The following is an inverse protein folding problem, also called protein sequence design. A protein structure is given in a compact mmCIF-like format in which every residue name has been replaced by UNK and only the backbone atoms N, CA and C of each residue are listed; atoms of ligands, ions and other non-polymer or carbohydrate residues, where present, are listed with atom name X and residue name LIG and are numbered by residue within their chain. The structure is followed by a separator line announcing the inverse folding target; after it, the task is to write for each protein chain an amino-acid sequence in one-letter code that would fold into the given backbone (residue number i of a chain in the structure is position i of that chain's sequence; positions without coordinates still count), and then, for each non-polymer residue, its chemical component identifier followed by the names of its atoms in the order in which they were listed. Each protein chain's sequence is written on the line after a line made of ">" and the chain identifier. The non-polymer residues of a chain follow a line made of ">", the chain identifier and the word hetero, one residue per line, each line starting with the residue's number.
data_IF_845737218356
#
_entry.id   IF_845737218356
#
_cell.length_a   1.000
_cell.length_b   1.000
_cell.length_c   1.000
_cell.angle_alpha   90.00
_cell.angle_beta   90.00
_cell.angle_gamma   90.00
#
_symmetry.space_group_name_H-M   'P 1'
#
loop_
_entity.id
_entity.type
_entity.pdbx_description
1 polymer ?
#
# COMPACT_ATOMS: atom_id res chain seq x y z
N UNK A 1 -6.86 17.37 17.38
CA UNK A 1 -8.07 17.50 16.85
C UNK A 1 -8.36 16.15 16.67
N UNK A 2 -9.57 15.84 16.99
CA UNK A 2 -10.31 14.02 16.88
C UNK A 2 -11.34 14.09 15.45
N UNK A 3 -10.83 13.58 14.86
CA UNK A 3 -12.04 13.12 13.61
C UNK A 3 -12.53 11.89 13.27
N UNK A 4 -14.02 11.39 13.47
CA UNK A 4 -14.59 10.27 12.97
C UNK A 4 -14.76 10.57 11.13
N UNK A 5 -14.14 9.69 10.45
CA UNK A 5 -15.43 9.84 9.55
C UNK A 5 -16.36 8.77 9.06
N UNK A 6 -17.12 8.20 9.05
CA UNK A 6 -18.00 7.16 8.07
C UNK A 6 -17.77 7.19 6.27
N UNK A 7 -17.01 5.63 6.11
CA UNK A 7 -16.09 5.26 5.00
C UNK A 7 -16.95 4.85 4.26
N UNK A 8 -17.61 5.04 3.41
CA UNK A 8 -18.35 4.12 2.33
C UNK A 8 -16.92 3.54 1.36
N UNK A 9 -16.64 2.33 0.67
CA UNK A 9 -15.72 2.11 0.16
C UNK A 9 -16.20 1.04 -0.93
N UNK A 10 -16.07 1.28 -2.23
CA UNK A 10 -16.24 0.00 -3.11
C UNK A 10 -14.71 -0.15 -3.60
N UNK A 11 -14.67 -1.11 -3.90
CA UNK A 11 -13.32 -1.86 -4.68
C UNK A 11 -14.19 -3.22 -5.88
N UNK A 12 -13.55 -2.97 -6.54
CA UNK A 12 -13.89 -4.16 -7.76
C UNK A 12 -13.25 -5.93 -6.89
N UNK A 13 -12.48 -5.59 -5.92
CA UNK A 13 -12.13 -6.83 -4.90
C UNK A 13 -13.20 -6.67 -3.67
N UNK A 14 -13.63 -5.81 -3.07
CA UNK A 14 -14.46 -5.86 -1.92
C UNK A 14 -15.78 -5.34 -2.08
N UNK A 15 -16.39 -5.20 -3.44
CA UNK A 15 -17.38 -4.53 -3.81
C UNK A 15 -17.81 -3.40 -3.04
N UNK A 16 -19.54 -3.31 -2.50
CA UNK A 16 -19.87 -2.45 -1.72
C UNK A 16 -19.50 -2.46 0.05
N UNK A 17 -18.80 -1.80 0.82
CA UNK A 17 -17.73 -1.74 2.20
C UNK A 17 -18.71 -0.76 2.55
N UNK A 18 -18.58 -0.77 3.87
CA UNK A 18 -18.89 0.08 5.43
C UNK A 18 -17.75 0.35 6.25
N UNK A 19 -16.90 1.36 5.96
CA UNK A 19 -15.77 1.54 7.01
C UNK A 19 -16.29 2.73 7.97
N UNK A 20 -15.68 2.69 9.11
CA UNK A 20 -15.53 3.67 9.52
C UNK A 20 -13.76 4.29 10.11
N UNK A 21 -13.84 5.40 10.12
CA UNK A 21 -12.59 5.68 10.60
C UNK A 21 -12.15 6.75 11.34
N UNK A 22 -11.41 6.43 12.77
CA UNK A 22 -11.26 7.79 13.98
C UNK A 22 -9.86 8.25 14.07
N UNK A 23 -9.55 9.31 13.05
CA UNK A 23 -8.55 10.00 13.23
C UNK A 23 -8.21 10.66 14.76
N UNK A 24 -7.33 10.89 15.09
CA UNK A 24 -6.64 11.93 15.96
C UNK A 24 -5.07 12.02 15.69
N UNK A 25 -4.83 13.71 15.66
CA UNK A 25 -4.06 14.78 16.05
C UNK A 25 -3.62 15.06 16.91
N UNK A 26 -2.70 14.99 17.87
CA UNK A 26 -1.73 15.76 18.86
C UNK A 26 -0.31 16.03 18.85
N UNK A 27 0.19 16.71 19.54
CA UNK A 27 1.40 17.32 19.63
C UNK A 27 2.54 16.81 20.97
N UNK A 28 3.12 16.20 20.43
CA UNK A 28 3.65 15.87 22.40
C UNK A 28 4.01 16.76 23.13
N UNK A 29 4.73 17.87 22.07
CA UNK A 29 5.39 18.56 22.99
C UNK A 29 3.88 20.01 22.77
N UNK A 30 3.15 21.13 23.43
CA UNK A 30 2.56 21.65 23.26
C UNK A 30 3.40 23.31 23.09
N UNK A 31 4.02 23.22 23.35
CA UNK A 31 4.97 24.38 23.46
C UNK A 31 5.62 25.15 22.03
N UNK A 32 6.13 23.68 21.59
CA UNK A 32 6.33 23.45 20.32
C UNK A 32 5.69 24.17 18.98
N UNK A 33 5.92 24.68 18.61
CA UNK A 33 4.44 25.02 17.44
C UNK A 33 5.04 24.51 16.20
N UNK A 34 6.33 24.48 16.29
CA UNK A 34 6.78 23.83 14.70
C UNK A 34 7.15 22.45 14.66
N UNK A 35 6.60 21.78 15.76
CA UNK A 35 6.91 20.48 15.83
C UNK A 35 5.26 20.12 15.15
N UNK A 36 5.88 18.88 14.27
CA UNK A 36 4.69 18.20 13.43
C UNK A 36 3.72 17.34 14.52
N UNK A 37 2.32 17.29 14.24
CA UNK A 37 1.42 16.89 14.85
C UNK A 37 1.68 15.09 14.49
N UNK A 38 1.58 14.22 15.86
CA UNK A 38 2.06 12.91 15.79
C UNK A 38 0.37 12.55 15.21
N UNK A 39 -0.04 11.45 14.54
CA UNK A 39 -1.51 10.68 14.18
C UNK A 39 -1.68 9.21 14.72
N UNK A 40 -3.09 9.38 14.68
CA UNK A 40 -3.54 7.95 15.30
C UNK A 40 -4.78 7.51 14.34
N UNK A 41 -4.97 6.83 13.73
CA UNK A 41 -5.83 6.45 12.96
C UNK A 41 -6.28 4.84 13.58
N UNK A 42 -7.54 4.84 13.56
CA UNK A 42 -8.61 3.30 14.05
C UNK A 42 -9.09 3.31 13.28
N UNK A 43 -9.31 2.25 12.43
CA UNK A 43 -10.00 1.94 11.20
C UNK A 43 -10.99 0.60 11.08
N UNK A 44 -12.22 0.32 10.91
CA UNK A 44 -12.76 -0.56 10.36
C UNK A 44 -13.38 -0.74 9.10
N UNK A 45 -13.93 -1.61 8.34
CA UNK A 45 -14.43 -2.00 6.97
C UNK A 45 -14.96 -3.45 7.08
N UNK A 46 -16.10 -3.44 6.80
CA UNK A 46 -17.04 -4.51 6.14
C UNK A 46 -17.66 -4.59 5.45
N UNK A 47 -17.57 -5.63 4.48
CA UNK A 47 -17.96 -5.34 3.13
C UNK A 47 -19.39 -6.83 2.67
N UNK A 48 -19.93 -6.77 1.87
CA UNK A 48 -20.85 -7.54 1.56
C UNK A 48 -20.71 -8.51 0.78
N UNK A 49 -19.42 -8.76 0.90
CA UNK A 49 -18.82 -9.95 0.04
C UNK A 49 -17.68 -10.94 1.17
N UNK A 50 -18.39 -10.62 2.59
CA UNK A 50 -17.60 -11.07 3.74
C UNK A 50 -16.28 -10.60 3.99
N UNK A 51 -15.82 -9.83 3.23
CA UNK A 51 -14.63 -8.90 3.92
C UNK A 51 -15.00 -8.12 4.82
N UNK A 52 -13.94 -8.10 6.35
CA UNK A 52 -13.98 -7.46 7.42
C UNK A 52 -12.41 -7.44 7.43
N UNK A 53 -12.09 -5.68 7.90
CA UNK A 53 -11.05 -5.40 8.31
C UNK A 53 -11.08 -4.26 9.90
N UNK A 54 -10.38 -4.94 10.96
CA UNK A 54 -9.86 -3.66 11.77
C UNK A 54 -8.20 -3.40 11.61
N UNK A 55 -8.09 -1.95 12.19
CA UNK A 55 -6.53 -1.49 11.64
C UNK A 55 -6.16 -0.70 12.86
N UNK A 56 -5.14 -0.39 13.99
CA UNK A 56 -4.30 0.71 13.57
C UNK A 56 -2.94 1.27 13.37
N UNK A 57 -2.90 2.04 13.11
CA UNK A 57 -1.73 2.76 12.07
C UNK A 57 -1.79 4.07 12.88
N UNK A 58 -0.41 4.72 12.72
CA UNK A 58 -0.18 5.66 13.43
C UNK A 58 1.63 5.73 13.38
N UNK A 59 2.06 7.33 13.51
CA UNK A 59 3.09 8.12 13.83
C UNK A 59 3.52 8.73 14.99
N UNK A 60 4.03 8.33 15.95
CA UNK A 60 4.24 9.08 17.08
C UNK A 60 5.52 9.91 17.07
N UNK A 61 5.14 11.20 17.08
CA UNK A 61 6.47 12.23 16.86
C UNK A 61 6.80 12.57 18.15
N UNK A 62 8.02 12.35 18.71
CA UNK A 62 8.88 12.45 19.93
C UNK A 62 9.26 14.32 19.96
N UNK A 63 9.19 15.20 20.90
CA UNK A 63 9.74 16.26 21.01
C UNK A 63 11.44 16.95 20.35
N UNK A 64 11.38 18.11 19.61
CA UNK A 64 11.63 18.37 18.83
C UNK A 64 12.24 17.45 17.64
N UNK A 65 11.40 16.75 17.14
CA UNK A 65 11.06 15.36 16.03
C UNK A 65 12.71 14.71 16.07
N UNK A 66 13.26 14.30 17.17
CA UNK A 66 14.42 13.62 17.03
C UNK A 66 14.22 12.32 17.29
N UNK A 67 12.89 11.73 17.25
CA UNK A 67 12.60 10.43 17.31
C UNK A 67 11.28 10.24 16.56
N UNK A 68 11.12 9.23 15.84
CA UNK A 68 9.40 9.03 15.36
C UNK A 68 9.46 7.20 15.50
N UNK A 69 8.07 7.59 15.87
CA UNK A 69 7.61 5.41 16.09
C UNK A 69 6.09 5.56 14.99
N UNK A 70 7.17 4.84 13.99
CA UNK A 70 5.88 4.92 13.19
C UNK A 70 4.84 2.72 13.66
N UNK A 71 3.84 2.87 13.49
CA UNK A 71 3.26 1.77 13.76
C UNK A 71 2.58 1.35 13.01
N UNK A 72 1.63 -0.15 12.57
CA UNK A 72 0.57 -0.64 11.85
C UNK A 72 0.09 -1.83 12.43
N UNK A 73 -0.75 -1.88 13.01
CA UNK A 73 -1.45 -3.44 12.93
C UNK A 73 -2.97 -3.56 12.38
N UNK A 74 -3.36 -4.38 11.79
CA UNK A 74 -4.06 -4.88 11.01
C UNK A 74 -4.59 -6.31 11.46
N UNK A 75 -5.50 -6.38 11.23
CA UNK A 75 -6.75 -8.16 11.10
C UNK A 75 -7.53 -7.59 10.22
N UNK A 76 -7.38 -8.76 9.10
CA UNK A 76 -8.87 -8.98 8.42
C UNK A 76 -8.83 -10.05 8.34
N UNK A 77 -10.15 -10.60 7.24
CA UNK A 77 -10.85 -11.47 6.87
C UNK A 77 -10.68 -11.47 5.23
N UNK A 78 -10.73 -12.09 4.30
CA UNK A 78 -11.00 -11.82 2.71
C UNK A 78 -11.31 -12.80 1.91
N UNK A 79 -12.01 -12.85 1.19
CA UNK A 79 -12.55 -14.39 0.18
C UNK A 79 -11.72 -13.75 -0.68
N UNK A 80 -10.50 -14.08 -0.93
CA UNK A 80 -9.65 -13.48 -2.20
C UNK A 80 -9.61 -14.73 -3.07
N UNK A 81 -8.99 -14.15 -4.19
CA UNK A 81 -8.88 -15.03 -5.33
C UNK A 81 -7.14 -15.19 -5.57
N UNK A 82 -6.58 -16.43 -5.97
CA UNK A 82 -5.70 -16.73 -6.56
C UNK A 82 -5.16 -17.04 -7.98
N UNK A 83 -4.30 -16.80 -8.29
CA UNK A 83 -4.21 -17.43 -10.06
C UNK A 83 -2.68 -18.57 -10.17
N UNK A 84 -2.42 -18.47 -9.24
CA UNK A 84 -0.93 -19.12 -8.92
C UNK A 84 0.20 -18.04 -8.83
N UNK A 85 1.93 -18.22 -8.97
CA UNK A 85 2.85 -18.04 -9.22
C UNK A 85 3.25 -17.41 -10.13
N UNK A 86 3.71 -16.16 -10.43
CA UNK A 86 4.41 -15.51 -11.69
C UNK A 86 3.44 -14.66 -12.60
N UNK A 87 3.98 -13.93 -13.17
CA UNK A 87 3.16 -12.90 -14.41
C UNK A 87 2.42 -14.23 -15.61
N UNK A 88 2.97 -15.25 -15.66
CA UNK A 88 2.15 -16.04 -16.60
C UNK A 88 1.36 -17.08 -16.35
N UNK A 89 1.01 -17.44 -14.68
CA UNK A 89 0.10 -17.88 -14.07
C UNK A 89 -1.34 -17.00 -14.36
N UNK A 90 -0.85 -15.49 -13.74
CA UNK A 90 -1.58 -14.78 -13.55
C UNK A 90 -2.31 -13.74 -15.09
N UNK A 91 -1.94 -14.27 -15.99
CA UNK A 91 -2.42 -14.17 -16.75
C UNK A 91 -3.75 -14.80 -17.87
N UNK A 92 -3.69 -15.68 -16.85
CA UNK A 92 -4.56 -17.32 -17.25
C UNK A 92 -5.76 -17.17 -16.55
N UNK A 93 -6.80 -16.60 -17.25
CA UNK A 93 -8.50 -16.46 -16.18
C UNK A 93 -8.77 -17.98 -15.67
N UNK A 94 -8.56 -18.47 -16.18
CA UNK A 94 -9.00 -20.20 -16.24
C UNK A 94 -7.88 -20.46 -14.80
N UNK A 95 -6.92 -20.09 -13.91
CA UNK A 95 -5.88 -20.21 -13.08
C UNK A 95 -6.84 -19.49 -11.90
N UNK A 96 -8.08 -18.76 -12.01
CA UNK A 96 -8.81 -18.48 -10.94
C UNK A 96 -9.11 -19.82 -9.88
N UNK A 97 -9.17 -18.97 -8.49
CA UNK A 97 -8.97 -20.30 -7.37
C UNK A 97 -9.66 -19.44 -6.54
N UNK A 98 -10.80 -19.88 -5.76
CA UNK A 98 -11.05 -18.87 -4.73
C UNK A 98 -10.32 -19.39 -3.17
N UNK A 99 -10.20 -18.57 -2.39
CA UNK A 99 -9.33 -18.80 -1.22
C UNK A 99 -9.72 -18.09 0.10
N UNK A 100 -10.37 -18.54 0.73
CA UNK A 100 -10.73 -17.97 2.06
C UNK A 100 -9.85 -17.35 2.90
N UNK A 101 -9.29 -16.55 3.42
CA UNK A 101 -7.82 -15.85 4.15
C UNK A 101 -8.33 -14.93 5.07
N UNK A 102 -7.48 -15.54 5.98
CA UNK A 102 -7.37 -14.06 7.24
C UNK A 102 -5.53 -13.90 7.77
N UNK A 103 -6.09 -12.62 7.81
CA UNK A 103 -4.61 -12.04 8.22
C UNK A 103 -4.58 -11.17 9.26
N UNK A 104 -2.81 -11.47 10.27
CA UNK A 104 -2.61 -10.52 11.20
C UNK A 104 -1.66 -9.94 10.83
N UNK A 105 -0.99 -8.83 10.99
CA UNK A 105 0.18 -7.80 10.37
C UNK A 105 -0.17 -6.82 11.73
N UNK A 106 1.39 -6.71 12.61
CA UNK A 106 1.82 -6.20 13.19
C UNK A 106 3.38 -5.68 12.78
N UNK A 107 3.52 -4.30 12.41
CA UNK A 107 4.80 -3.48 11.76
C UNK A 107 5.16 -2.47 12.53
N UNK A 108 6.46 -2.39 13.12
CA UNK A 108 6.99 -1.22 14.11
C UNK A 108 7.96 -0.47 13.77
N UNK A 109 8.34 0.72 13.26
CA UNK A 109 9.72 1.06 12.78
C UNK A 109 10.11 2.49 13.42
N UNK A 110 11.33 2.02 14.59
CA UNK A 110 11.64 3.23 15.39
C UNK A 110 12.81 4.31 15.01
N UNK A 111 12.47 4.69 14.41
CA UNK A 111 12.82 5.99 13.70
C UNK A 111 14.36 7.36 14.27
N UNK A 112 15.49 7.08 14.26
CA UNK A 112 16.23 8.65 14.39
C UNK A 112 16.24 9.34 13.15
N UNK A 113 16.20 10.66 13.42
CA UNK A 113 16.64 11.89 12.92
C UNK A 113 17.97 11.77 12.59
N UNK A 114 18.96 12.03 11.80
CA UNK A 114 19.98 12.04 11.29
C UNK A 114 20.15 13.11 10.51
N UNK A 115 19.51 13.46 9.74
CA UNK A 115 19.56 14.92 9.10
C UNK A 115 18.03 15.34 9.05
N UNK A 116 18.62 16.88 8.39
CA UNK A 116 16.62 17.18 8.29
C UNK A 116 16.06 16.46 6.89
N UNK A 117 14.65 16.27 7.21
CA UNK A 117 13.44 15.10 6.70
C UNK A 117 14.05 13.88 6.61
N UNK A 118 15.16 13.50 7.18
CA UNK A 118 16.09 12.13 7.16
C UNK A 118 15.69 11.35 8.15
N UNK A 119 15.20 10.54 8.00
CA UNK A 119 14.85 9.43 9.32
C UNK A 119 15.51 8.22 8.88
N UNK A 120 16.29 7.28 10.12
CA UNK A 120 16.75 5.88 9.97
C UNK A 120 16.74 5.06 11.16
N UNK A 121 16.25 3.74 11.53
CA UNK A 121 16.18 3.11 12.40
C UNK A 121 15.77 1.90 12.34
N UNK A 122 15.50 0.77 13.51
CA UNK A 122 15.17 -0.80 13.20
C UNK A 122 13.78 -0.83 13.19
N UNK A 123 13.52 -1.70 12.37
CA UNK A 123 11.85 -2.31 12.55
C UNK A 123 11.90 -3.58 12.39
N UNK A 124 10.23 -3.64 13.44
CA UNK A 124 9.99 -5.21 13.41
C UNK A 124 8.78 -5.44 12.74
N UNK A 125 8.53 -6.86 11.92
CA UNK A 125 7.32 -7.06 11.72
C UNK A 125 6.61 -8.27 12.01
N UNK A 126 5.47 -8.67 12.14
CA UNK A 126 4.97 -10.58 12.48
C UNK A 126 3.65 -9.94 11.09
N UNK A 127 3.85 -10.99 10.34
CA UNK A 127 2.90 -11.35 9.69
C UNK A 127 2.16 -12.71 9.80
N UNK A 128 1.09 -12.90 10.15
CA UNK A 128 0.33 -14.48 10.00
C UNK A 128 -0.82 -14.62 9.36
N UNK A 129 -0.88 -15.12 8.38
CA UNK A 129 -1.54 -15.20 7.20
C UNK A 129 -2.00 -17.06 7.58
N UNK A 130 -3.74 -17.19 7.38
CA UNK A 130 -4.08 -18.42 7.32
C UNK A 130 -5.17 -18.58 6.00
N UNK A 131 -4.52 -19.63 5.08
CA UNK A 131 -5.74 -19.76 4.11
C UNK A 131 -6.67 -20.95 4.75
N UNK A 132 -7.63 -21.10 3.89
CA UNK A 132 -8.73 -21.98 4.24
C UNK A 132 -9.34 -22.63 2.51
N UNK A 133 -10.44 -23.47 2.62
CA UNK A 133 -10.69 -23.54 1.47
C UNK A 133 -10.57 -23.28 -0.57
N UNK A 134 -9.42 -23.63 -0.14
CA UNK A 134 -8.91 -23.03 -1.50
C UNK A 134 -9.07 -24.65 -2.48
N UNK A 135 -9.20 -23.80 -3.40
CA UNK A 135 -10.40 -24.98 -4.64
C UNK A 135 -9.30 -25.57 -5.56
N UNK A 136 -7.83 -24.84 -5.57
CA UNK A 136 -6.53 -25.44 -6.21
C UNK A 136 -5.57 -25.42 -5.48
N UNK A 137 -5.33 -25.94 -4.53
CA UNK A 137 -4.21 -26.38 -3.81
C UNK A 137 -2.60 -26.21 -4.69
N UNK A 138 -2.97 -26.85 -5.93
CA UNK A 138 -1.64 -27.11 -6.55
C UNK A 138 -1.10 -25.91 -6.95
N UNK A 139 -2.00 -25.03 -7.16
CA UNK A 139 -1.50 -23.62 -7.83
C UNK A 139 -0.38 -23.14 -6.71
N UNK A 140 -0.34 -23.35 -5.64
CA UNK A 140 0.51 -23.30 -4.09
C UNK A 140 2.06 -23.46 -4.31
N UNK A 141 2.49 -24.82 -5.45
CA UNK A 141 3.73 -25.17 -5.07
C UNK A 141 4.16 -26.21 -4.20
N UNK A 142 3.47 -27.04 -3.74
CA UNK A 142 4.06 -27.01 -2.43
C UNK A 142 3.83 -26.48 -0.70
N UNK A 143 3.40 -25.22 -1.29
CA UNK A 143 4.02 -24.21 0.21
C UNK A 143 2.60 -24.39 0.76
N UNK A 144 3.16 -24.45 2.11
CA UNK A 144 2.08 -24.04 3.20
C UNK A 144 0.87 -23.23 3.08
N UNK A 145 -0.87 -23.62 3.61
CA UNK A 145 -1.66 -22.61 3.56
C UNK A 145 -1.40 -21.44 4.82
N UNK A 146 -1.03 -22.12 5.50
CA UNK A 146 -0.82 -21.33 6.74
C UNK A 146 0.63 -20.63 7.31
N UNK A 147 1.23 -19.25 7.56
CA UNK A 147 2.42 -19.19 7.66
C UNK A 147 2.47 -17.61 8.50
N UNK A 148 3.36 -18.40 9.44
CA UNK A 148 4.16 -16.76 10.13
C UNK A 148 5.56 -16.57 10.19
N UNK A 149 5.54 -15.38 9.74
CA UNK A 149 6.85 -14.32 9.47
C UNK A 149 7.32 -13.58 10.06
N UNK A 150 8.25 -13.86 11.18
CA UNK A 150 8.69 -12.97 11.82
C UNK A 150 9.46 -11.76 11.18
N UNK A 151 10.16 -11.17 11.52
CA UNK A 151 10.88 -10.04 10.61
C UNK A 151 11.48 -9.27 11.58
N UNK A 152 12.54 -8.43 11.02
CA UNK A 152 13.95 -7.55 11.78
C UNK A 152 14.48 -7.34 10.95
N UNK A 153 14.49 -5.71 10.85
CA UNK A 153 15.51 -5.07 9.56
C UNK A 153 15.62 -3.42 9.99
N UNK A 154 15.92 -2.61 9.19
CA UNK A 154 16.12 -0.90 8.98
C UNK A 154 15.23 -0.38 7.97
N UNK A 155 14.78 0.65 8.65
CA UNK A 155 14.00 1.58 7.99
C UNK A 155 14.58 2.83 7.61
N UNK A 156 14.31 3.58 6.41
CA UNK A 156 15.31 4.89 5.82
C UNK A 156 14.13 5.35 5.92
N UNK A 157 13.67 6.66 5.54
CA UNK A 157 12.50 7.62 5.17
C UNK A 157 13.39 8.82 5.18
N UNK A 158 13.01 9.52 3.92
CA UNK A 158 12.97 10.67 3.62
C UNK A 158 11.64 11.37 3.32
N UNK A 159 11.53 12.73 4.12
CA UNK A 159 10.10 13.33 3.94
C UNK A 159 10.42 14.66 4.00
N UNK A 160 10.21 15.43 2.76
CA UNK A 160 9.99 16.73 2.52
C UNK A 160 8.74 17.45 2.03
N UNK A 161 7.83 16.35 2.10
CA UNK A 161 6.76 17.06 1.76
C UNK A 161 5.50 18.22 2.26
N UNK A 162 5.36 19.08 1.63
CA UNK A 162 4.47 20.01 1.96
C UNK A 162 3.33 19.72 3.38
N UNK A 163 2.34 18.68 2.38
CA UNK A 163 1.38 18.15 3.09
C UNK A 163 1.19 16.62 2.96
N UNK A 164 0.89 15.65 4.15
CA UNK A 164 0.99 14.20 4.02
C UNK A 164 -0.08 13.73 3.53
N UNK A 165 -1.18 14.59 3.75
CA UNK A 165 -2.64 14.12 3.24
C UNK A 165 -2.92 14.31 1.53
N UNK A 166 -2.57 15.53 1.32
CA UNK A 166 -2.86 16.06 -0.37
C UNK A 166 -1.76 16.95 -0.67
N UNK A 167 -0.34 16.28 -0.77
CA UNK A 167 0.97 16.76 -1.09
C UNK A 167 1.24 17.85 -2.35
N UNK A 168 1.55 19.05 -2.65
CA UNK A 168 1.39 20.18 -3.89
C UNK A 168 3.00 20.23 -4.10
N UNK A 169 4.24 20.24 -3.22
CA UNK A 169 5.38 19.75 -3.57
C UNK A 169 6.41 18.88 -2.57
N UNK A 170 7.29 18.72 -3.45
CA UNK A 170 8.64 18.28 -2.54
C UNK A 170 8.65 16.45 -2.77
N UNK A 171 9.61 15.72 -2.18
CA UNK A 171 9.77 14.29 -2.39
C UNK A 171 9.70 13.86 -1.32
N UNK A 172 9.01 12.55 -1.23
CA UNK A 172 8.99 11.19 -0.56
C UNK A 172 9.96 9.78 -0.96
N UNK A 173 10.46 9.70 0.02
CA UNK A 173 11.35 8.25 -0.15
C UNK A 173 11.16 7.44 1.16
N UNK A 174 10.88 6.08 1.11
CA UNK A 174 11.26 5.27 2.08
C UNK A 174 11.67 3.87 1.55
N UNK A 175 12.63 3.46 2.08
CA UNK A 175 13.45 2.14 1.91
C UNK A 175 13.06 1.34 3.30
N UNK A 176 12.72 0.11 2.96
CA UNK A 176 12.93 -0.86 4.41
C UNK A 176 13.56 -2.20 3.90
N UNK A 177 14.62 -2.62 4.36
CA UNK A 177 15.37 -4.26 4.20
C UNK A 177 14.65 -4.59 5.93
N UNK A 178 14.03 -5.82 5.44
CA UNK A 178 13.64 -6.84 6.54
C UNK A 178 13.92 -8.44 5.91
N UNK A 179 14.76 -8.78 7.40
CA UNK A 179 15.18 -9.93 7.23
C UNK A 179 14.61 -11.29 7.85
N UNK A 180 14.23 -12.25 7.47
CA UNK A 180 13.31 -13.35 8.28
C UNK A 180 14.18 -14.84 7.70
N UNK A 181 14.55 -14.19 8.95
CA UNK A 181 15.58 -16.05 9.02
C UNK A 181 14.92 -16.90 9.94
N UNK A 182 15.34 -18.46 9.16
CA UNK A 182 14.90 -19.58 10.03
C UNK A 182 14.55 -19.47 11.41
N UNK A 183 16.26 -18.96 12.14
CA UNK A 183 15.86 -18.77 13.69
C UNK A 183 15.14 -17.82 14.54
N UNK A 184 14.65 -17.04 13.51
CA UNK A 184 13.05 -16.29 14.66
C UNK A 184 12.03 -17.38 14.39
N UNK A 185 11.97 -18.60 14.11
CA UNK A 185 10.85 -19.21 13.77
C UNK A 185 10.11 -19.39 12.54
N UNK A 186 10.31 -18.98 11.65
CA UNK A 186 9.94 -18.95 9.98
C UNK A 186 10.21 -19.98 9.16
N UNK A 187 8.88 -20.64 8.79
CA UNK A 187 9.30 -21.48 7.71
C UNK A 187 10.12 -21.34 6.84
N UNK A 188 10.17 -20.07 5.96
CA UNK A 188 11.06 -19.55 4.82
C UNK A 188 11.72 -18.82 5.13
N UNK A 189 13.17 -18.89 4.84
CA UNK A 189 14.02 -17.64 4.68
C UNK A 189 13.89 -17.10 3.85
N UNK A 190 13.95 -15.80 4.31
CA UNK A 190 13.75 -14.77 3.38
C UNK A 190 14.18 -13.20 3.51
N UNK A 191 14.13 -12.38 2.57
CA UNK A 191 14.86 -10.98 3.14
C UNK A 191 13.73 -10.36 2.09
N UNK A 192 13.11 -9.18 2.39
CA UNK A 192 12.37 -8.21 1.89
C UNK A 192 13.07 -6.68 1.61
N UNK A 193 13.18 -6.19 0.49
CA UNK A 193 13.39 -5.10 0.72
C UNK A 193 12.09 -4.18 -0.32
N UNK A 194 11.83 -3.40 0.65
CA UNK A 194 10.53 -2.62 0.29
C UNK A 194 11.11 -0.64 -0.58
N UNK A 195 10.68 -0.91 -1.52
CA UNK A 195 11.01 1.01 -2.04
C UNK A 195 9.68 1.69 -2.45
N UNK A 196 9.37 2.61 -2.16
CA UNK A 196 8.63 3.71 -2.23
C UNK A 196 9.21 4.97 -2.25
N UNK A 197 8.73 5.65 -3.78
CA UNK A 197 9.56 6.98 -3.69
C UNK A 197 8.59 8.15 -4.54
N UNK A 198 8.26 9.19 -4.19
CA UNK A 198 7.04 10.14 -4.53
C UNK A 198 7.45 11.43 -4.97
N UNK A 199 7.30 11.69 -6.13
CA UNK A 199 7.81 13.22 -6.47
C UNK A 199 6.41 14.42 -6.66
N UNK A 200 6.38 15.27 -6.15
CA UNK A 200 5.24 15.88 -6.45
C UNK A 200 6.27 17.86 -6.83
N UNK A 201 5.36 18.20 -7.84
CA UNK A 201 5.31 19.34 -8.71
C UNK A 201 4.32 20.02 -9.19
N UNK A 202 4.07 21.95 -8.80
CA UNK A 202 2.89 22.43 -9.40
C UNK A 202 3.44 22.57 -10.96
N UNK A 203 2.92 22.35 -11.80
CA UNK A 203 3.14 22.71 -13.13
C UNK A 203 2.45 24.17 -13.67
N UNK A 204 1.13 24.49 -13.26
CA UNK A 204 0.65 25.85 -13.36
C UNK A 204 -0.51 25.78 -12.50
N UNK A 205 -1.03 26.89 -12.65
CA UNK A 205 -2.31 27.55 -11.89
C UNK A 205 -3.42 26.51 -11.58
N UNK A 206 -2.94 25.78 -10.30
CA UNK A 206 -4.37 24.40 -10.04
C UNK A 206 -4.05 22.96 -10.42
N UNK A 207 -2.72 23.05 -11.47
CA UNK A 207 -2.39 21.86 -11.88
C UNK A 207 -0.81 20.95 -11.19
N UNK A 208 -1.35 20.15 -10.88
CA UNK A 208 -0.32 19.21 -10.05
C UNK A 208 0.35 18.13 -11.03
N UNK A 209 1.84 17.99 -11.25
CA UNK A 209 2.28 16.53 -11.62
C UNK A 209 3.08 15.75 -10.48
N UNK A 210 2.67 14.55 -9.90
CA UNK A 210 2.81 13.61 -9.13
C UNK A 210 3.56 12.22 -10.05
N UNK A 211 4.51 12.05 -9.80
CA UNK A 211 5.06 10.50 -9.64
C UNK A 211 5.48 9.83 -8.64
N UNK A 212 5.35 8.38 -8.86
CA UNK A 212 5.23 7.55 -8.05
C UNK A 212 6.36 6.58 -8.40
N UNK A 213 7.02 6.16 -7.60
CA UNK A 213 7.71 4.67 -7.94
C UNK A 213 7.67 3.61 -6.44
N UNK A 214 7.54 2.37 -6.84
CA UNK A 214 7.25 1.49 -5.78
C UNK A 214 7.78 0.33 -6.18
N UNK A 215 8.58 -0.20 -5.55
CA UNK A 215 9.50 -1.80 -5.83
C UNK A 215 9.34 -2.92 -4.38
N UNK A 216 9.10 -3.66 -4.53
CA UNK A 216 9.09 -5.00 -3.49
C UNK A 216 9.62 -5.85 -4.28
N UNK A 217 10.70 -6.36 -3.08
CA UNK A 217 11.98 -7.24 -3.69
C UNK A 217 12.00 -8.70 -2.84
N UNK A 218 12.30 -9.63 -3.18
CA UNK A 218 12.13 -10.95 -2.22
C UNK A 218 12.92 -11.19 -2.56
N UNK A 219 14.10 -11.48 -1.69
CA UNK A 219 15.35 -12.41 -1.96
C UNK A 219 15.60 -13.91 -1.18
N UNK A 220 15.28 -14.99 -1.27
CA UNK A 220 15.18 -16.23 -0.93
C UNK A 220 14.22 -16.84 -1.30
N UNK A 221 13.87 -17.58 -0.14
CA UNK A 221 12.21 -18.49 -0.56
C UNK A 221 10.70 -18.02 0.08
N UNK A 222 10.59 -16.92 -0.42
CA UNK A 222 9.39 -16.40 0.41
C UNK A 222 7.53 -17.48 0.41
N UNK A 223 6.98 -17.17 1.50
CA UNK A 223 5.88 -17.85 1.20
C UNK A 223 4.98 -17.20 0.67
N UNK A 224 4.12 -18.37 -0.14
CA UNK A 224 2.99 -17.63 -0.89
C UNK A 224 2.43 -16.33 -0.85
N UNK A 225 2.21 -16.27 0.73
CA UNK A 225 1.73 -14.89 1.36
C UNK A 225 2.49 -13.54 1.19
N UNK A 226 3.72 -14.32 1.17
CA UNK A 226 4.69 -12.46 1.52
C UNK A 226 5.23 -12.28 0.06
N UNK A 227 4.89 -13.16 -1.27
CA UNK A 227 5.06 -12.72 -2.36
C UNK A 227 4.73 -10.86 -2.47
N UNK A 228 5.15 -10.51 -3.67
CA UNK A 228 4.87 -9.23 -4.10
C UNK A 228 3.49 -9.17 -5.00
N UNK A 229 2.69 -8.37 -4.25
CA UNK A 229 1.36 -8.24 -5.34
C UNK A 229 1.18 -7.42 -5.37
N UNK A 230 1.01 -7.32 -6.81
CA UNK A 230 0.56 -6.21 -7.93
C UNK A 230 -0.67 -5.77 -8.53
N UNK A 231 -1.37 -4.45 -8.13
CA UNK A 231 -2.49 -3.84 -8.18
C UNK A 231 -3.25 -3.42 -6.69
N UNK A 232 -3.90 -2.36 -6.63
CA UNK A 232 -4.50 -2.22 -5.02
C UNK A 232 -5.13 -0.74 -5.56
N UNK A 233 -5.71 -0.33 -4.32
CA UNK A 233 -6.34 0.85 -4.03
C UNK A 233 -5.69 2.40 -5.17
N UNK A 234 -4.38 2.32 -4.31
CA UNK A 234 -2.94 3.40 -4.36
C UNK A 234 -2.44 3.19 -6.19
N UNK A 235 -1.81 1.96 -6.28
CA UNK A 235 -1.04 2.04 -7.75
C UNK A 235 -1.06 0.77 -8.61
N UNK A 236 -1.07 0.73 -9.71
CA UNK A 236 -1.98 -0.49 -10.71
C UNK A 236 -3.43 -0.79 -10.48
N UNK A 237 -4.36 0.63 -10.31
CA UNK A 237 -5.45 0.69 -10.01
C UNK A 237 -6.18 0.30 -11.04
N UNK A 238 -7.57 -0.56 -10.97
CA UNK A 238 -7.93 -1.48 -11.49
C UNK A 238 -7.55 -3.12 -11.93
N UNK A 239 -6.44 -3.08 -11.45
CA UNK A 239 -6.19 -4.69 -11.63
C UNK A 239 -6.60 -4.89 -10.10
N UNK A 240 -6.82 -6.15 -10.46
CA UNK A 240 -7.62 -7.65 -8.93
C UNK A 240 -5.77 -7.46 -8.21
N UNK A 241 -5.86 -6.98 -6.40
CA UNK A 241 -4.79 -7.30 -5.91
C UNK A 241 -4.65 -8.99 -6.14
N UNK A 242 -2.81 -8.79 -5.77
CA UNK A 242 -2.64 -10.32 -6.17
C UNK A 242 -2.64 -11.05 -7.11
N UNK A 243 -3.44 -10.77 -8.26
CA UNK A 243 -3.68 -11.67 -9.37
C UNK A 243 -2.76 -11.97 -10.24
N UNK A 244 -1.50 -10.72 -10.08
CA UNK A 244 -0.37 -11.12 -10.45
C UNK A 244 0.61 -10.73 -9.62
N UNK A 245 0.79 -11.73 -8.98
CA UNK A 245 2.35 -12.52 -7.60
C UNK A 245 3.74 -13.05 -7.89
N UNK A 246 4.66 -12.37 -7.90
CA UNK A 246 5.97 -13.03 -7.55
C UNK A 246 6.85 -12.94 -6.48
N UNK A 247 8.22 -13.18 -6.73
CA UNK A 247 9.37 -12.72 -5.52
C UNK A 247 9.14 -11.30 -5.77
N UNK A 248 9.36 -10.78 -6.82
CA UNK A 248 9.86 -9.44 -7.16
C UNK A 248 8.48 -8.66 -8.13
N UNK A 249 8.66 -7.41 -7.47
CA UNK A 249 7.48 -6.20 -8.56
C UNK A 249 8.01 -5.02 -8.80
N UNK A 250 8.17 -4.66 -9.21
CA UNK A 250 8.39 -3.44 -9.44
C UNK A 250 6.93 -2.25 -10.51
N UNK A 251 6.48 -1.38 -9.97
CA UNK A 251 5.52 -0.36 -10.34
C UNK A 251 5.60 0.81 -10.46
N UNK A 252 5.47 2.02 -11.69
CA UNK A 252 5.23 3.14 -11.25
C UNK A 252 4.39 3.98 -12.12
N UNK A 253 3.88 5.17 -11.75
CA UNK A 253 2.76 5.80 -11.96
C UNK A 253 3.19 7.32 -11.99
N UNK A 254 2.33 8.54 -13.33
CA UNK A 254 2.53 9.46 -12.62
C UNK A 254 0.73 10.20 -13.10
N UNK A 255 0.28 10.81 -12.47
CA UNK A 255 -0.76 11.56 -12.14
C UNK A 255 -0.42 12.81 -12.46
N UNK A 256 -1.61 13.38 -13.47
CA UNK A 256 -2.10 15.03 -13.19
C UNK A 256 -3.06 15.36 -12.75
N UNK A 257 -3.15 16.17 -11.61
CA UNK A 257 -3.92 16.24 -10.80
C UNK A 257 -4.08 18.00 -11.07
N UNK A 258 -5.54 18.27 -11.31
CA UNK A 258 -5.80 19.38 -11.76
C UNK A 258 -7.33 19.95 -10.89
N UNK A 259 -6.98 21.05 -10.28
CA UNK A 259 -8.39 21.58 -9.41
C UNK A 259 -9.25 22.36 -10.38
N UNK A 260 -10.29 21.95 -10.63
CA UNK A 260 -10.95 22.71 -11.76
C UNK A 260 -11.93 24.14 -11.26
N UNK A 261 -12.67 23.98 -9.93
CA UNK A 261 -13.77 25.10 -9.45
C UNK A 261 -13.84 24.22 -7.85
N UNK A 262 -13.80 25.21 -6.95
CA UNK A 262 -13.85 25.37 -5.75
C UNK A 262 -13.31 24.26 -4.91
N UNK A 263 -14.16 23.34 -4.85
CA UNK A 263 -13.50 21.79 -4.16
C UNK A 263 -13.79 20.72 -5.29
N UNK A 264 -13.90 21.16 -6.37
CA UNK A 264 -14.10 19.74 -7.73
C UNK A 264 -12.40 20.10 -8.31
N UNK A 265 -11.72 18.76 -8.61
CA UNK A 265 -10.81 18.82 -9.28
C UNK A 265 -11.00 17.55 -9.84
N UNK A 266 -10.01 17.27 -11.02
CA UNK A 266 -10.19 15.71 -11.73
C UNK A 266 -8.25 15.33 -11.71
N UNK A 267 -8.03 14.04 -12.14
CA UNK A 267 -6.86 13.51 -12.15
C UNK A 267 -6.81 12.65 -13.57
N UNK A 268 -5.90 12.55 -13.77
CA UNK A 268 -5.87 11.48 -15.10
C UNK A 268 -4.23 11.41 -14.74
N UNK A 269 -4.41 9.50 -14.85
CA UNK A 269 -2.69 9.01 -14.54
C UNK A 269 -2.46 8.07 -15.88
N UNK A 270 -1.29 7.62 -15.81
CA UNK A 270 -0.57 6.70 -16.46
C UNK A 270 0.57 6.17 -15.75
N UNK A 271 0.17 4.31 -16.03
CA UNK A 271 1.65 3.85 -15.01
C UNK A 271 2.24 2.37 -15.86
N UNK A 272 2.52 1.81 -15.09
CA UNK A 272 3.29 0.12 -15.58
C UNK A 272 3.78 -0.44 -14.32
N UNK A 273 3.68 -1.66 -14.59
CA UNK A 273 4.06 -2.71 -13.44
C UNK A 273 4.30 -3.85 -14.07
N UNK A 274 4.70 -4.69 -13.29
CA UNK A 274 5.63 -5.94 -13.71
C UNK A 274 5.85 -6.73 -12.33
N UNK A 275 5.49 -8.24 -12.26
CA UNK A 275 6.06 -8.88 -11.38
C UNK A 275 6.94 -9.72 -11.77
N UNK A 276 8.19 -10.59 -11.09
CA UNK A 276 9.07 -11.52 -11.18
C UNK A 276 10.02 -12.07 -10.83
N UNK A 277 10.39 -13.22 -11.04
CA UNK A 277 10.97 -14.46 -10.11
C UNK A 277 12.83 -13.97 -10.15
N UNK A 278 12.95 -13.45 -11.00
CA UNK A 278 14.76 -13.19 -11.41
C UNK A 278 14.76 -11.85 -12.04
N UNK A 279 15.84 -10.77 -12.11
CA UNK A 279 16.05 -9.98 -12.68
C UNK A 279 16.43 -10.10 -14.36
N UNK A 280 16.85 -11.12 -14.28
CA UNK A 280 17.12 -11.91 -15.76
C UNK A 280 15.65 -12.00 -16.57
N UNK A 281 14.72 -11.92 -15.94
CA UNK A 281 13.49 -12.88 -16.51
C UNK A 281 12.24 -10.87 -16.69
N UNK A 282 13.11 -9.90 -16.29
CA UNK A 282 12.49 -8.83 -16.97
C UNK A 282 12.60 -8.36 -18.25
N UNK A 283 11.47 -8.54 -18.93
CA UNK A 283 10.92 -8.02 -20.47
C UNK A 283 9.73 -7.60 -20.62
N UNK A 284 10.30 -6.61 -22.19
CA UNK A 284 9.00 -5.26 -21.94
C UNK A 284 7.47 -6.23 -22.52
N UNK A 285 7.45 -7.97 -22.69
CA UNK A 285 6.28 -8.18 -23.05
C UNK A 285 5.71 -8.58 -21.45
N UNK A 286 6.15 -8.72 -20.64
CA UNK A 286 5.57 -8.96 -19.37
C UNK A 286 4.98 -7.51 -18.40
N UNK A 287 5.43 -6.95 -18.94
CA UNK A 287 5.14 -5.30 -18.43
C UNK A 287 3.23 -4.97 -18.73
N UNK A 288 2.89 -4.56 -17.60
CA UNK A 288 1.27 -4.45 -17.30
C UNK A 288 1.15 -2.66 -17.35
N UNK A 289 0.27 -2.07 -18.65
CA UNK A 289 -0.29 -0.84 -18.50
C UNK A 289 -1.16 -0.68 -17.30
N UNK A 290 -0.94 0.69 -17.09
CA UNK A 290 -2.49 1.26 -16.20
C UNK A 290 -2.64 2.72 -16.61
N UNK A 291 -3.87 2.73 -16.41
CA UNK A 291 -4.21 4.21 -17.12
C UNK A 291 -5.41 4.28 -16.22
N UNK A 292 -5.46 5.94 -16.12
CA UNK A 292 -7.11 6.06 -16.08
C UNK A 292 -7.68 7.06 -15.53
N UNK A 293 -8.80 7.98 -15.28
CA UNK A 293 -9.26 9.03 -14.60
C UNK A 293 -10.39 9.09 -13.71
N UNK A 294 -9.96 10.21 -12.67
CA UNK A 294 -10.45 10.14 -11.25
C UNK A 294 -10.71 11.21 -11.25
N UNK A 295 -12.13 11.92 -9.79
CA UNK A 295 -12.18 12.87 -9.41
C UNK A 295 -12.25 12.94 -8.16
N UNK A 296 -12.23 14.58 -7.54
CA UNK A 296 -11.58 14.67 -5.92
C UNK A 296 -12.29 15.63 -5.83
N UNK A 297 -13.27 15.22 -4.72
CA UNK A 297 -13.57 16.49 -3.92
C UNK A 297 -13.41 16.93 -2.77
N UNK A 298 -12.72 17.76 -2.46
CA UNK A 298 -12.30 18.28 -1.24
C UNK A 298 -13.37 18.76 -0.11
N UNK A 299 -13.39 17.51 0.64
CA UNK A 299 -14.13 17.16 1.88
C UNK A 299 -13.88 18.45 2.54
N UNK A 300 -12.74 18.45 2.98
CA UNK A 300 -12.07 19.74 4.00
C UNK A 300 -10.54 19.73 3.12
N UNK A 301 -10.38 20.74 3.96
CA UNK A 301 -8.65 21.24 3.39
C UNK A 301 -7.76 20.47 3.47
N UNK A 302 -7.23 20.17 2.26
CA UNK A 302 -6.27 18.75 2.28
C UNK A 302 -6.69 17.67 2.24
N UNK A 303 -8.24 17.12 2.47
CA UNK A 303 -8.63 15.72 2.58
C UNK A 303 -9.50 15.50 1.35
N UNK A 304 -9.24 14.63 0.38
CA UNK A 304 -10.06 14.50 -0.42
C UNK A 304 -10.67 13.38 -0.36
N UNK A 305 -12.16 13.92 -0.81
CA UNK A 305 -12.55 11.95 -1.75
C UNK A 305 -12.39 11.75 -2.80
N UNK A 306 -12.01 10.95 -3.25
CA UNK A 306 -11.90 10.24 -4.33
C UNK A 306 -12.19 9.28 -5.38
N UNK A 307 -12.72 9.54 -6.29
CA UNK A 307 -13.74 8.41 -7.13
C UNK A 307 -12.50 8.40 -8.01
N UNK A 308 -11.99 7.26 -8.43
CA UNK A 308 -11.20 6.89 -9.80
C UNK A 308 -11.70 5.34 -10.27
N UNK A 309 -11.50 5.72 -12.07
CA UNK A 309 -11.65 4.38 -12.66
C UNK A 309 -10.54 4.37 -13.55
N UNK A 310 -10.17 3.11 -13.48
CA UNK A 310 -8.58 2.44 -13.43
C UNK A 310 -8.96 1.52 -14.88
N UNK A 311 -7.97 1.26 -15.89
CA UNK A 311 -7.96 0.62 -16.83
C UNK A 311 -6.24 -0.34 -16.44
N UNK A 312 -6.04 -1.73 -16.81
CA UNK A 312 -5.60 -2.53 -17.01
C UNK A 312 -5.43 -3.44 -18.26
N UNK A 313 -4.88 -4.28 -18.74
CA UNK A 313 -4.47 -5.23 -19.33
C UNK A 313 -5.27 -6.13 -20.00
N UNK A 314 -6.05 -6.63 -20.97
CA UNK A 314 -6.87 -7.66 -21.13
C UNK A 314 -8.43 -7.15 -20.40
N UNK A 315 -8.60 -6.01 -20.51
CA UNK A 315 -9.69 -5.59 -20.35
C UNK A 315 -10.46 -5.31 -18.64
N UNK A 316 -9.41 -5.72 -17.90
CA UNK A 316 -9.07 -5.36 -16.11
C UNK A 316 -9.55 -4.02 -16.20
N UNK A 317 -10.71 -3.78 -15.13
CA UNK A 317 -10.94 -2.57 -15.36
C UNK A 317 -11.71 -2.24 -13.17
N UNK A 318 -11.29 -1.16 -13.02
CA UNK A 318 -12.12 -1.03 -11.15
C UNK A 318 -12.46 0.16 -10.86
N UNK A 319 -13.39 0.25 -10.21
CA UNK A 319 -14.17 1.51 -9.69
C UNK A 319 -13.46 1.46 -8.36
N UNK A 320 -12.81 2.89 -8.10
CA UNK A 320 -12.10 2.96 -6.51
C UNK A 320 -12.99 4.58 -6.00
N UNK A 321 -13.68 3.71 -4.57
CA UNK A 321 -13.75 4.94 -3.86
C UNK A 321 -12.94 5.55 -2.40
N UNK A 322 -12.34 6.65 -2.19
CA UNK A 322 -11.63 6.03 -1.19
C UNK A 322 -11.53 8.04 -0.86
N UNK A 323 -10.47 8.18 0.80
CA UNK A 323 -10.08 9.34 1.06
C UNK A 323 -8.91 9.35 1.53
N UNK A 324 -8.55 10.88 0.82
CA UNK A 324 -7.05 11.02 0.35
C UNK A 324 -7.00 10.39 -0.93
N UNK A 325 -5.14 11.15 -1.27
CA UNK A 325 -5.21 11.04 -2.50
C UNK A 325 -4.25 9.47 -2.90
N UNK A 326 -3.82 9.18 -4.18
CA UNK A 326 -3.47 7.67 -3.96
C UNK A 326 -2.07 7.54 -3.33
N UNK A 327 -1.25 8.58 -3.48
CA UNK A 327 0.08 8.69 -2.89
C UNK A 327 0.73 10.50 -2.95
#
# INVERSE_FOLDING_TARGET
>A
QRQMCIRDSYSTDTKLGLGLVAAGLYRTDRNDMLLPPSNVSLFGDVSTVGFYMLGIRGTHIFPQDKYRLDYTLYFYSFPSKFWGIGYDMGKVDANESDLDRWQAQVKASFLFRIADNLYVGPMASYDYVHGKNMERPELLEGMNLTTANYGVGLSLAYDSRDVLTNPHKGYYLNITQCFRPKFLGNDYAFSTTDLRTSYYHPVWKGGLLAGELRGTFNFGNPSWAMMALLGNSYSMRGYYEGRYRDKHKIEGQVELRQHVWKRNGVVVWIGAGTVFNKFSALCMGRVLPNYGIGYRWEFKKNVNVRLDYGFGKNGQSGFIFNINEAF
#
